data_IF_530679228126
#
_entry.id   IF_530679228126
#
_cell.length_a   1.000
_cell.length_b   1.000
_cell.length_c   1.000
_cell.angle_alpha   90.00
_cell.angle_beta   90.00
_cell.angle_gamma   90.00
#
_symmetry.space_group_name_H-M   'P 1'
#
loop_
_entity.id
_entity.type
_entity.pdbx_description
1 polymer ?
#
# COMPACT_ATOMS: atom_id res chain seq x y z
N UNK A 1 6.71 -5.75 8.07
CA UNK A 1 6.96 -5.21 6.60
C UNK A 1 6.60 -4.87 5.52
N UNK A 2 7.33 -6.57 4.79
CA UNK A 2 7.32 -6.52 3.72
C UNK A 2 5.67 -6.85 3.30
N UNK A 3 4.64 -7.65 4.37
CA UNK A 3 3.52 -7.28 3.93
C UNK A 3 2.62 -5.92 3.88
N UNK A 4 2.82 -5.15 4.53
CA UNK A 4 2.61 -3.29 4.81
C UNK A 4 2.68 -3.10 3.26
N UNK A 5 4.11 -3.55 2.56
CA UNK A 5 4.68 -2.68 1.15
C UNK A 5 4.05 -3.59 0.49
N UNK A 6 3.73 -5.07 0.35
CA UNK A 6 2.47 -5.73 -0.50
C UNK A 6 0.92 -4.74 -0.80
N UNK A 7 1.00 -4.96 0.64
CA UNK A 7 -0.42 -3.85 1.26
C UNK A 7 -0.82 -2.84 0.24
N UNK A 8 0.33 -1.86 0.24
CA UNK A 8 0.74 -0.85 -0.50
C UNK A 8 0.61 -0.83 -2.15
N UNK A 9 1.30 -1.86 -2.71
CA UNK A 9 1.23 -2.32 -3.96
C UNK A 9 -0.03 -2.54 -4.44
N UNK A 10 -0.63 -3.60 -3.77
CA UNK A 10 -2.42 -3.71 -3.90
C UNK A 10 -3.47 -2.23 -3.98
N UNK A 11 -3.09 -1.87 -3.08
CA UNK A 11 -4.03 -0.21 -2.48
C UNK A 11 -3.73 0.55 -3.90
N UNK A 12 -2.38 0.94 -4.21
CA UNK A 12 -1.95 2.07 -5.30
C UNK A 12 -2.43 0.82 -6.53
N UNK A 13 -1.96 0.45 -6.83
CA UNK A 13 -2.40 -0.63 -7.94
C UNK A 13 -3.96 -0.92 -8.44
N UNK A 14 -5.06 -0.55 -7.27
CA UNK A 14 -6.45 -0.57 -7.57
C UNK A 14 -6.92 1.41 -7.86
N UNK A 15 -5.97 1.52 -6.81
CA UNK A 15 -6.39 3.44 -7.71
C UNK A 15 -5.72 4.12 -8.46
N UNK A 16 -4.85 3.39 -9.03
CA UNK A 16 -4.18 3.59 -10.68
C UNK A 16 -5.36 2.97 -11.19
N UNK A 17 -6.15 1.97 -11.61
CA UNK A 17 -6.95 1.09 -12.08
C UNK A 17 -7.94 1.61 -12.63
N UNK A 18 -8.69 2.69 -11.72
CA UNK A 18 -10.02 3.24 -11.84
C UNK A 18 -10.41 3.95 -13.05
N UNK A 19 -11.76 4.03 -13.32
CA UNK A 19 -11.70 4.74 -14.17
C UNK A 19 -11.17 6.38 -14.67
N UNK A 20 -11.17 6.82 -12.95
CA UNK A 20 -11.20 8.64 -13.27
C UNK A 20 -10.90 8.79 -11.97
N UNK A 21 -10.07 9.90 -11.83
CA UNK A 21 -9.31 10.77 -10.54
C UNK A 21 -10.58 11.05 -9.37
N UNK A 22 -11.74 11.12 -9.93
CA UNK A 22 -13.11 11.25 -9.26
C UNK A 22 -13.81 10.34 -8.31
N UNK A 23 -13.22 9.65 -9.29
CA UNK A 23 -13.94 7.71 -8.89
C UNK A 23 -13.30 7.79 -6.97
N UNK A 24 -14.95 7.43 -6.94
CA UNK A 24 -14.28 6.51 -4.77
C UNK A 24 -13.61 5.36 -4.94
N UNK A 25 -13.12 5.12 -3.72
CA UNK A 25 -13.01 3.72 -3.90
C UNK A 25 -13.67 2.45 -3.55
N UNK A 26 -13.35 1.55 -4.26
CA UNK A 26 -14.24 0.67 -4.60
C UNK A 26 -14.82 -0.29 -3.20
N UNK A 27 -13.54 -0.50 -2.44
CA UNK A 27 -13.68 -1.11 -1.07
C UNK A 27 -12.18 -0.57 -0.17
N UNK A 28 -12.99 -0.29 0.82
CA UNK A 28 -11.96 0.14 2.03
C UNK A 28 -10.75 -0.13 2.10
N UNK A 29 -11.08 -1.15 2.39
CA UNK A 29 -9.77 -2.68 2.57
C UNK A 29 -8.42 -2.66 1.99
N UNK A 30 -9.37 -2.90 0.27
CA UNK A 30 -8.42 -3.18 -0.73
C UNK A 30 -7.87 -1.62 -2.00
N UNK A 31 -8.21 -0.97 -1.70
CA UNK A 31 -8.48 0.18 -1.97
C UNK A 31 -8.79 1.61 -1.21
N UNK A 32 -8.11 1.95 -0.83
CA UNK A 32 -8.07 2.47 0.93
C UNK A 32 -7.71 3.86 0.53
N UNK A 33 -6.92 4.53 -0.79
CA UNK A 33 -6.46 5.46 -1.21
C UNK A 33 -7.83 6.42 -1.73
N UNK A 34 -8.33 7.53 -1.35
CA UNK A 34 -9.06 8.52 -1.23
C UNK A 34 -8.66 9.46 -1.95
N UNK A 35 -7.56 10.22 -1.68
CA UNK A 35 -6.87 11.17 -2.77
C UNK A 35 -6.11 10.67 -4.06
N UNK A 36 -6.55 10.73 -5.16
CA UNK A 36 -5.71 10.18 -6.19
C UNK A 36 -4.32 11.28 -6.50
N UNK A 37 -4.16 12.72 -6.06
CA UNK A 37 -2.87 13.45 -5.91
C UNK A 37 -1.67 12.40 -5.61
N UNK A 38 -2.11 11.65 -4.76
CA UNK A 38 -1.03 10.90 -3.80
C UNK A 38 -0.16 9.83 -4.85
N UNK A 39 -1.17 9.62 -5.94
CA UNK A 39 -0.72 8.85 -7.25
C UNK A 39 0.81 8.73 -8.02
N UNK A 40 1.56 7.93 -7.87
CA UNK A 40 2.60 8.31 -9.06
C UNK A 40 2.24 9.08 -11.03
N UNK A 41 1.33 8.42 -10.78
CA UNK A 41 0.21 9.06 -12.38
C UNK A 41 -1.04 8.64 -12.03
N UNK A 42 -1.96 9.52 -12.90
CA UNK A 42 -3.13 9.73 -12.78
C UNK A 42 -3.94 8.53 -12.78
N UNK A 43 -5.18 8.30 -12.50
CA UNK A 43 -5.78 7.37 -12.32
C UNK A 43 -6.81 7.03 -13.87
N UNK A 44 -7.06 5.96 -14.11
CA UNK A 44 -7.94 5.80 -15.29
C UNK A 44 -7.43 6.29 -17.08
N UNK A 45 -5.94 6.72 -16.70
CA UNK A 45 -4.83 6.90 -17.47
C UNK A 45 -3.57 5.90 -17.86
N UNK A 46 -3.80 5.02 -18.82
CA UNK A 46 -2.60 4.45 -18.91
C UNK A 46 -2.05 4.96 -20.24
N UNK A 47 -0.83 4.24 -20.86
CA UNK A 47 0.40 5.22 -21.54
C UNK A 47 1.59 5.01 -21.42
N UNK A 48 2.32 4.94 -22.42
CA UNK A 48 4.12 4.46 -22.56
C UNK A 48 4.73 5.52 -21.26
N UNK A 49 4.34 6.83 -21.18
CA UNK A 49 4.96 6.98 -20.22
C UNK A 49 4.38 7.65 -18.82
N UNK A 50 3.30 7.24 -18.54
CA UNK A 50 2.72 6.67 -17.40
C UNK A 50 3.55 5.72 -16.94
N UNK A 51 3.50 4.52 -17.91
CA UNK A 51 4.51 3.04 -17.73
C UNK A 51 6.00 3.26 -16.67
N UNK A 52 6.67 4.29 -17.56
CA UNK A 52 7.94 4.91 -17.49
C UNK A 52 7.47 5.45 -16.49
N UNK A 53 6.80 6.54 -16.31
CA UNK A 53 6.74 7.12 -14.84
C UNK A 53 6.56 6.33 -13.41
N UNK A 54 6.01 5.40 -13.42
CA UNK A 54 5.19 4.54 -12.57
C UNK A 54 6.76 3.96 -12.27
N UNK A 55 7.38 3.21 -13.23
CA UNK A 55 8.66 2.76 -13.28
C UNK A 55 9.48 3.13 -11.98
N UNK A 56 9.89 4.83 -12.64
CA UNK A 56 10.56 5.37 -12.15
C UNK A 56 10.75 5.89 -10.56
N UNK A 57 9.20 5.90 -10.18
CA UNK A 57 8.63 5.76 -8.62
C UNK A 57 8.71 4.56 -8.13
N UNK A 58 8.10 3.54 -8.62
CA UNK A 58 8.75 2.35 -8.15
C UNK A 58 10.09 1.47 -7.65
N UNK A 59 11.32 2.40 -9.00
CA UNK A 59 12.52 2.67 -8.38
C UNK A 59 12.86 3.09 -7.30
N UNK A 60 12.45 4.38 -7.27
CA UNK A 60 12.90 5.42 -6.42
C UNK A 60 12.46 4.81 -4.58
N UNK A 61 11.28 4.40 -4.55
CA UNK A 61 10.67 3.40 -3.45
C UNK A 61 11.15 2.38 -3.32
N UNK A 62 11.69 1.90 -3.97
CA UNK A 62 12.92 0.16 -3.77
C UNK A 62 13.73 0.51 -3.04
N UNK A 63 14.76 1.58 -3.87
CA UNK A 63 15.75 2.14 -3.14
C UNK A 63 15.43 2.66 -1.88
N UNK A 64 14.37 3.43 -1.52
CA UNK A 64 14.36 4.07 -0.50
C UNK A 64 14.10 2.79 1.13
N UNK A 65 13.47 1.96 0.26
CA UNK A 65 13.07 0.98 1.45
C UNK A 65 14.18 0.44 1.34
N UNK A 66 15.38 -0.22 0.61
CA UNK A 66 16.35 -0.66 0.88
C UNK A 66 17.34 0.43 1.73
N UNK A 67 17.45 1.60 1.27
CA UNK A 67 18.14 2.66 2.51
C UNK A 67 17.14 2.39 4.34
N UNK A 68 16.38 2.76 3.61
CA UNK A 68 15.42 2.59 5.22
C UNK A 68 15.72 1.22 6.09
N UNK A 69 15.93 -0.01 5.66
CA UNK A 69 15.97 -1.18 6.05
C UNK A 69 17.04 -1.91 6.23
N UNK A 70 18.06 -1.39 5.80
CA UNK A 70 19.81 -1.72 5.48
C UNK A 70 19.06 -3.28 4.85
N UNK A 71 18.75 -3.70 4.00
CA UNK A 71 17.98 -5.12 3.11
C UNK A 71 19.04 -5.11 2.02
N UNK A 72 20.65 -5.16 3.20
CA UNK A 72 21.81 -5.40 2.09
C UNK A 72 21.52 -6.65 0.67
N UNK A 73 21.12 -6.89 -0.51
CA UNK A 73 21.50 -7.98 -1.15
C UNK A 73 22.69 -8.81 -0.89
N UNK A 74 23.16 -8.89 0.52
CA UNK A 74 23.93 -9.71 0.90
C UNK A 74 24.07 -11.36 0.36
N UNK A 75 24.18 -10.72 -0.79
CA UNK A 75 24.89 -12.21 -1.12
C UNK A 75 25.98 -12.70 -0.01
N UNK A 76 25.76 -13.83 1.02
CA UNK A 76 26.87 -14.77 1.61
C UNK A 76 25.83 -16.49 2.08
N UNK A 77 25.78 -16.73 0.32
CA UNK A 77 25.61 -17.92 0.14
C UNK A 77 27.07 -18.32 1.00
N UNK A 78 27.78 -18.48 1.93
CA UNK A 78 29.05 -19.13 2.50
C UNK A 78 28.53 -20.56 1.71
N UNK A 79 29.36 -21.29 1.03
CA UNK A 79 29.02 -22.71 0.22
C UNK A 79 29.66 -23.40 1.23
N UNK A 80 28.74 -24.11 2.15
CA UNK A 80 29.14 -24.84 3.12
C UNK A 80 28.10 -26.28 2.78
N UNK A 81 28.33 -27.55 2.09
CA UNK A 81 28.09 -28.38 2.57
C UNK A 81 27.10 -29.46 1.55
N UNK A 82 27.71 -29.55 0.33
CA UNK A 82 27.08 -30.89 -0.25
C UNK A 82 25.91 -31.83 0.59
N UNK A 83 24.74 -31.51 0.68
CA UNK A 83 23.81 -32.62 0.06
C UNK A 83 21.95 -31.78 0.77
N UNK A 84 21.73 -30.58 0.92
CA UNK A 84 20.52 -30.02 1.60
C UNK A 84 20.04 -29.18 0.32
N UNK A 85 19.11 -29.32 -0.02
CA UNK A 85 18.22 -28.93 -1.15
C UNK A 85 18.40 -26.97 -0.73
N UNK A 86 18.83 -26.04 -1.75
CA UNK A 86 19.17 -24.56 -1.04
C UNK A 86 17.60 -24.21 -1.22
N UNK A 87 17.22 -24.06 -0.06
CA UNK A 87 15.89 -22.79 0.64
C UNK A 87 16.85 -21.47 0.37
N UNK A 88 16.68 -21.39 -1.10
CA UNK A 88 17.26 -19.80 -0.83
C UNK A 88 16.04 -18.92 -0.44
N UNK A 89 15.98 -18.65 0.47
CA UNK A 89 14.94 -17.28 1.06
C UNK A 89 14.80 -16.10 -0.12
N UNK A 90 14.12 -16.26 -0.53
CA UNK A 90 13.72 -15.08 -1.72
C UNK A 90 14.27 -14.24 -1.23
N UNK A 91 15.10 -13.41 -2.08
CA UNK A 91 14.73 -12.25 -1.47
C UNK A 91 13.93 -11.43 -1.66
N UNK A 92 13.33 -10.51 -0.87
CA UNK A 92 12.04 -10.03 -0.33
C UNK A 92 11.79 -9.02 -1.66
N UNK A 93 11.11 -8.64 -2.74
CA UNK A 93 10.92 -8.04 -4.44
C UNK A 93 9.78 -7.02 -3.54
N UNK A 94 10.07 -5.49 -3.48
CA UNK A 94 9.02 -4.51 -3.37
C UNK A 94 7.82 -4.32 -4.63
N UNK A 95 6.65 -4.24 -4.31
CA UNK A 95 6.04 -3.29 -5.71
C UNK A 95 5.75 -4.68 -6.89
N UNK A 96 5.80 -5.68 -6.75
CA UNK A 96 5.46 -6.57 -8.17
C UNK A 96 4.21 -6.21 -8.55
N UNK A 97 3.43 -6.09 -8.48
CA UNK A 97 2.16 -5.63 -9.26
C UNK A 97 2.41 -4.17 -9.72
N UNK A 98 2.69 -3.30 -9.21
CA UNK A 98 2.66 -2.21 -9.79
C UNK A 98 4.27 -2.49 -10.79
N UNK A 99 4.84 -2.95 -10.62
CA UNK A 99 6.12 -3.18 -11.73
C UNK A 99 5.46 -3.90 -12.90
N UNK A 100 4.61 -4.88 -12.52
CA UNK A 100 4.15 -5.64 -13.74
C UNK A 100 3.11 -4.74 -15.00
N UNK A 101 2.61 -4.21 -13.67
CA UNK A 101 1.57 -2.93 -14.49
C UNK A 101 2.09 -2.37 -15.09
N UNK A 102 3.65 -1.72 -14.88
CA UNK A 102 4.08 -0.71 -15.47
C UNK A 102 5.04 -0.92 -16.92
N UNK A 103 5.36 -2.82 -17.04
CA UNK A 103 5.88 -3.46 -17.87
C UNK A 103 4.57 -3.63 -19.20
N UNK A 104 3.51 -3.76 -18.41
CA UNK A 104 2.37 -3.96 -19.28
C UNK A 104 2.20 -2.35 -19.77
N UNK A 105 2.17 -1.19 -19.36
CA UNK A 105 1.82 -0.21 -19.79
C UNK A 105 2.99 0.41 -21.31
N UNK A 106 4.10 -0.18 -21.21
CA UNK A 106 5.32 0.11 -21.74
C UNK A 106 5.33 -0.67 -22.94
N UNK A 107 4.35 -1.70 -23.20
CA UNK A 107 4.82 -2.95 -24.21
C UNK A 107 4.68 -2.71 -25.55
N UNK A 108 5.12 -3.10 -26.52
CA UNK A 108 4.59 -2.80 -27.75
C UNK A 108 3.04 -3.60 -27.99
N UNK A 109 2.19 -2.83 -28.50
CA UNK A 109 0.80 -2.80 -28.30
C UNK A 109 0.60 -4.12 -29.41
N UNK A 110 1.33 -4.30 -30.25
CA UNK A 110 1.52 -5.45 -31.40
C UNK A 110 1.52 -6.90 -30.65
N UNK A 111 2.35 -6.97 -29.55
CA UNK A 111 2.27 -8.05 -28.84
C UNK A 111 1.31 -8.36 -27.81
N UNK A 112 0.06 -7.45 -27.37
CA UNK A 112 -0.84 -7.59 -27.19
C UNK A 112 -2.30 -8.10 -28.07
N UNK A 113 -2.10 -8.37 -29.47
CA UNK A 113 -3.00 -8.98 -30.47
C UNK A 113 -2.55 -10.61 -30.29
N UNK A 114 -1.79 -11.15 -29.81
CA UNK A 114 -1.17 -12.51 -29.84
C UNK A 114 -1.55 -12.81 -28.27
N UNK A 115 -2.87 -14.06 -28.28
CA UNK A 115 -2.31 -14.34 -26.89
C UNK A 115 -1.35 -14.95 -26.27
N UNK A 116 -0.65 -16.04 -27.10
CA UNK A 116 0.52 -16.86 -26.81
C UNK A 116 1.80 -15.68 -26.24
N UNK A 117 1.92 -14.37 -27.05
CA UNK A 117 2.68 -13.18 -26.47
C UNK A 117 2.48 -12.80 -25.21
N UNK A 118 0.66 -12.22 -25.19
CA UNK A 118 0.50 -11.92 -23.42
C UNK A 118 0.79 -13.15 -22.98
N UNK A 119 0.57 -14.09 -22.51
CA UNK A 119 0.64 -14.94 -21.72
C UNK A 119 2.16 -15.31 -21.60
N UNK A 120 3.51 -14.90 -22.38
CA UNK A 120 4.66 -15.23 -22.04
C UNK A 120 5.02 -13.58 -21.27
N UNK A 121 4.49 -12.30 -22.01
CA UNK A 121 4.90 -11.04 -21.59
C UNK A 121 4.34 -10.66 -20.89
N UNK A 122 2.91 -10.65 -20.00
CA UNK A 122 2.64 -10.20 -19.09
C UNK A 122 1.34 -11.45 -18.35
N UNK A 123 2.25 -11.67 -17.66
CA UNK A 123 1.14 -13.60 -17.24
C UNK A 123 0.46 -12.88 -15.76
N UNK A 124 0.89 -12.31 -15.37
CA UNK A 124 0.34 -11.47 -14.07
C UNK A 124 -1.13 -11.06 -14.22
N UNK A 125 -1.90 -11.15 -15.50
CA UNK A 125 -2.46 -10.09 -15.59
C UNK A 125 -3.45 -10.67 -16.57
N UNK A 126 -5.03 -10.80 -16.01
CA UNK A 126 -5.71 -11.63 -16.93
C UNK A 126 -6.44 -10.95 -17.92
N UNK A 127 -6.95 -11.35 -18.94
CA UNK A 127 -7.92 -10.52 -20.36
C UNK A 127 -8.52 -9.16 -19.78
N UNK A 128 -9.35 -9.39 -19.17
CA UNK A 128 -10.45 -8.58 -18.23
C UNK A 128 -9.32 -7.04 -17.80
N UNK A 129 -8.29 -7.51 -17.26
CA UNK A 129 -7.57 -6.18 -16.82
C UNK A 129 -6.52 -5.87 -17.93
N UNK A 130 -6.31 -6.42 -19.06
CA UNK A 130 -5.60 -6.24 -19.94
C UNK A 130 -6.38 -5.22 -21.13
N UNK A 131 -7.62 -5.26 -21.23
CA UNK A 131 -8.71 -4.99 -21.74
C UNK A 131 -8.75 -3.50 -21.58
N UNK A 132 -8.82 -3.15 -19.65
CA UNK A 132 -8.86 -1.92 -19.06
C UNK A 132 -7.74 -1.08 -19.36
N UNK A 133 -6.60 -1.67 -18.88
CA UNK A 133 -5.61 -1.10 -19.33
C UNK A 133 -5.47 -0.30 -21.05
N UNK A 134 -5.63 -1.53 -21.63
CA UNK A 134 -5.94 -0.83 -23.57
C UNK A 134 -6.92 0.58 -23.17
N UNK A 135 -8.17 -0.15 -22.98
CA UNK A 135 -9.23 0.88 -23.31
C UNK A 135 -9.13 2.48 -22.47
N UNK A 136 -7.68 2.29 -21.48
CA UNK A 136 -7.89 3.22 -20.82
C UNK A 136 -6.02 4.66 -21.81
N UNK A 137 -5.91 3.56 -22.75
CA UNK A 137 -5.02 4.44 -23.14
C UNK A 137 -4.50 5.68 -23.95
N UNK A 138 -3.76 6.24 -23.42
CA UNK A 138 -3.51 7.97 -23.88
C UNK A 138 -2.27 7.67 -24.57
N UNK A 139 -2.39 7.90 -26.23
CA UNK A 139 -1.53 8.43 -27.05
C UNK A 139 -0.35 9.26 -26.28
N UNK A 140 0.57 9.36 -26.40
CA UNK A 140 1.88 9.82 -26.00
C UNK A 140 3.20 9.95 -26.96
N UNK A 141 4.57 11.04 -26.74
CA UNK A 141 5.43 10.88 -27.39
C UNK A 141 6.24 9.74 -27.78
N UNK A 142 5.98 8.48 -26.89
CA UNK A 142 6.79 7.49 -27.18
C UNK A 142 6.09 6.49 -27.68
N UNK A 143 4.65 6.73 -27.87
CA UNK A 143 3.95 5.63 -28.60
C UNK A 143 2.74 6.70 -29.21
N UNK A 144 3.22 7.00 -30.53
CA UNK A 144 2.61 8.06 -31.59
C UNK A 144 1.10 7.16 -32.38
N UNK A 145 0.04 7.48 -31.53
CA UNK A 145 -0.63 6.29 -32.65
C UNK A 145 -2.08 5.67 -31.57
N UNK A 146 -2.95 5.65 -31.92
CA UNK A 146 -4.40 4.95 -31.86
C UNK A 146 -4.26 3.52 -31.54
N UNK A 147 -4.92 2.50 -30.43
CA UNK A 147 -4.35 1.51 -30.26
C UNK A 147 -4.99 0.25 -31.49
N UNK A 148 -4.29 -0.70 -32.46
CA UNK A 148 -4.89 -0.97 -33.72
C UNK A 148 -5.87 -1.68 -33.53
N UNK A 149 -6.95 -1.89 -34.18
CA UNK A 149 -8.36 -2.68 -33.81
C UNK A 149 -8.33 -4.06 -33.67
N UNK A 150 -6.94 -4.90 -33.92
CA UNK A 150 -6.87 -5.87 -34.09
C UNK A 150 -6.42 -6.60 -32.69
N UNK A 151 -6.11 -5.15 -31.71
CA UNK A 151 -5.69 -5.47 -30.32
C UNK A 151 -7.03 -5.99 -29.68
N UNK A 152 -7.75 -4.87 -30.34
CA UNK A 152 -9.42 -4.59 -29.46
C UNK A 152 -10.12 -6.46 -30.00
N UNK A 153 -10.23 -6.72 -31.34
CA UNK A 153 -10.54 -8.05 -31.93
C UNK A 153 -9.99 -9.14 -30.80
N UNK A 154 -8.76 -9.18 -30.81
CA UNK A 154 -8.33 -10.40 -30.30
C UNK A 154 -8.39 -10.52 -28.74
N UNK A 155 -8.25 -9.21 -28.34
CA UNK A 155 -9.01 -9.41 -26.87
C UNK A 155 -10.27 -9.66 -26.62
N UNK A 156 -10.80 -9.16 -27.51
CA UNK A 156 -12.65 -9.62 -27.47
C UNK A 156 -12.98 -11.00 -27.78
N UNK A 157 -12.47 -11.48 -28.66
CA UNK A 157 -12.44 -13.19 -29.32
C UNK A 157 -11.93 -14.00 -28.07
N UNK A 158 -11.44 -13.73 -27.29
CA UNK A 158 -10.29 -14.51 -26.31
C UNK A 158 -10.92 -14.54 -25.08
N UNK A 159 -11.83 -16.21 -24.77
CA UNK A 159 -12.20 -16.90 -23.77
C UNK A 159 -11.16 -16.29 -22.67
N UNK A 160 -12.06 -16.19 -21.57
CA UNK A 160 -11.71 -15.69 -19.93
C UNK A 160 -10.91 -17.20 -19.71
N UNK A 161 -9.97 -17.59 -20.55
CA UNK A 161 -9.33 -18.63 -19.72
C UNK A 161 -7.99 -18.09 -18.93
N UNK A 162 -8.42 -17.34 -18.08
CA UNK A 162 -7.02 -16.75 -17.63
C UNK A 162 -6.22 -18.03 -16.48
N UNK A 163 -4.74 -17.86 -16.69
CA UNK A 163 -4.19 -18.62 -15.97
C UNK A 163 -4.78 -18.71 -14.26
N UNK A 164 -4.17 -19.46 -13.84
CA UNK A 164 -4.47 -19.99 -12.74
C UNK A 164 -3.38 -18.99 -11.17
N UNK A 165 -4.11 -17.70 -10.93
CA UNK A 165 -3.72 -16.67 -10.20
C UNK A 165 -3.31 -15.33 -11.19
N UNK A 166 -3.83 -15.68 -12.07
CA UNK A 166 -3.75 -14.21 -13.00
C UNK A 166 -4.81 -13.25 -12.24
N UNK A 167 -4.73 -11.86 -12.26
CA UNK A 167 -5.57 -11.00 -11.73
C UNK A 167 -6.67 -10.44 -12.71
N UNK A 168 -7.77 -11.09 -12.57
CA UNK A 168 -9.10 -11.10 -13.59
C UNK A 168 -9.97 -9.43 -13.17
N UNK A 169 -9.97 -9.43 -12.07
CA UNK A 169 -11.22 -8.16 -11.18
C UNK A 169 -10.16 -7.01 -10.56
N UNK A 170 -11.27 -6.10 -10.59
CA UNK A 170 -10.51 -5.08 -9.74
C UNK A 170 -11.88 -4.55 -8.91
N UNK A 171 -11.72 -4.07 -7.09
CA UNK A 171 -10.16 -4.26 -7.00
C UNK A 171 -9.89 -5.64 -6.87
N UNK A 172 -8.38 -5.60 -6.66
CA UNK A 172 -7.54 -6.30 -6.46
C UNK A 172 -7.31 -6.53 -5.02
N UNK A 173 -7.93 -7.78 -4.19
CA UNK A 173 -7.67 -8.03 -2.78
C UNK A 173 -6.75 -8.08 -2.48
N UNK A 174 -5.90 -7.65 -1.25
CA UNK A 174 -5.12 -7.96 -0.67
C UNK A 174 -4.63 -8.96 0.50
N UNK A 175 -4.21 -9.91 0.58
CA UNK A 175 -3.82 -10.99 1.72
C UNK A 175 -4.34 -9.89 3.41
N UNK A 176 -4.87 -11.43 4.35
CA UNK A 176 -4.80 -10.26 5.55
C UNK A 176 -3.57 -9.84 6.02
N UNK A 177 -3.40 -8.90 6.86
CA UNK A 177 -2.49 -8.55 7.50
C UNK A 177 -2.21 -8.84 9.33
N UNK A 178 -1.13 -9.06 9.19
CA UNK A 178 -0.53 -9.44 11.18
C UNK A 178 0.31 -8.47 11.52
N UNK A 179 -0.25 -7.87 12.63
CA UNK A 179 0.46 -7.32 13.11
C UNK A 179 1.01 -8.09 14.73
N UNK A 180 2.35 -7.97 14.91
CA UNK A 180 2.75 -8.26 16.07
C UNK A 180 3.22 -7.22 16.26
N UNK A 181 2.18 -7.05 17.96
CA UNK A 181 3.01 -6.30 18.82
C UNK A 181 4.47 -6.38 19.22
N UNK A 182 5.58 -5.24 18.97
CA UNK A 182 6.64 -5.16 19.48
C UNK A 182 7.19 -5.97 20.65
N UNK A 183 8.02 -7.07 20.57
CA UNK A 183 8.78 -7.41 21.79
C UNK A 183 8.94 -6.33 23.01
N UNK A 184 8.20 -6.07 24.03
CA UNK A 184 8.42 -5.47 25.14
C UNK A 184 10.21 -4.99 25.85
N UNK A 185 11.15 -5.58 24.96
CA UNK A 185 12.61 -5.57 25.51
C UNK A 185 12.96 -4.17 24.20
N UNK A 186 11.92 -4.53 22.85
CA UNK A 186 12.46 -3.35 21.95
C UNK A 186 11.99 -1.92 22.47
N UNK A 187 11.15 -1.71 23.01
CA UNK A 187 10.33 -0.58 23.85
C UNK A 187 11.17 -0.16 24.64
N UNK A 188 11.79 -1.12 25.57
CA UNK A 188 12.63 -0.66 26.76
C UNK A 188 14.12 0.25 26.42
N UNK A 189 14.54 -0.62 25.24
CA UNK A 189 15.27 -0.09 24.46
C UNK A 189 15.38 1.18 23.95
N UNK A 190 14.42 1.71 22.97
CA UNK A 190 13.79 2.84 22.38
C UNK A 190 13.66 4.10 23.44
N UNK A 191 12.84 3.99 24.83
CA UNK A 191 13.03 4.66 26.14
C UNK A 191 14.36 4.79 25.96
N UNK A 192 15.10 3.82 26.54
CA UNK A 192 16.48 4.44 26.74
C UNK A 192 17.56 5.10 26.72
N UNK A 193 17.33 5.17 24.63
CA UNK A 193 18.27 5.79 23.93
C UNK A 193 17.64 6.95 23.94
N UNK A 194 15.96 7.15 24.12
CA UNK A 194 15.58 8.83 23.91
C UNK A 194 15.81 9.17 25.51
N UNK A 195 16.88 8.68 26.67
CA UNK A 195 17.79 9.63 27.27
C UNK A 195 16.13 9.55 28.98
N UNK A 196 14.99 9.19 28.49
CA UNK A 196 13.58 9.26 29.50
C UNK A 196 14.36 8.16 30.34
N UNK A 197 14.53 8.56 31.33
CA UNK A 197 14.59 7.54 32.24
C UNK A 197 13.46 7.32 33.45
N UNK A 198 12.61 7.04 32.75
CA UNK A 198 11.03 7.00 33.20
C UNK A 198 10.71 5.53 33.75
N UNK A 199 10.70 4.93 34.52
CA UNK A 199 10.71 3.24 35.47
C UNK A 199 9.07 3.48 35.16
N UNK A 200 9.14 2.94 34.11
CA UNK A 200 7.56 2.27 33.33
C UNK A 200 7.07 1.31 34.88
N UNK A 201 6.66 2.02 35.93
CA UNK A 201 5.90 0.76 36.86
C UNK A 201 5.00 0.12 35.70
N UNK A 202 4.76 -1.60 35.72
CA UNK A 202 4.17 -2.46 35.08
C UNK A 202 2.93 -2.54 35.39
N UNK A 203 2.01 -1.39 34.96
CA UNK A 203 0.62 -1.29 34.57
C UNK A 203 0.17 -1.97 33.90
N UNK A 204 -0.43 -3.26 34.52
CA UNK A 204 -0.96 -4.43 33.60
C UNK A 204 -2.61 -3.44 32.95
N UNK A 205 -2.31 -3.17 32.03
CA UNK A 205 -3.46 -3.19 31.01
C UNK A 205 -4.29 -4.30 30.61
N UNK A 206 -5.23 -4.98 31.51
CA UNK A 206 -6.35 -5.48 31.02
C UNK A 206 -6.52 -5.28 30.19
N UNK A 207 -6.75 -5.78 28.84
CA UNK A 207 -7.45 -5.49 27.80
C UNK A 207 -9.03 -4.93 28.10
N UNK A 208 -9.36 -4.26 28.42
CA UNK A 208 -11.00 -3.80 28.54
C UNK A 208 -10.89 -3.58 27.11
N UNK A 209 -11.67 -4.36 26.38
CA UNK A 209 -12.64 -4.59 25.18
C UNK A 209 -13.64 -3.21 25.73
N UNK A 210 -12.81 -2.50 24.57
CA UNK A 210 -13.79 -1.35 24.62
C UNK A 210 -14.54 -1.27 22.91
N UNK A 211 -15.73 -2.02 23.58
CA UNK A 211 -16.83 -1.16 22.35
C UNK A 211 -17.03 0.10 22.32
N UNK A 212 -16.41 0.43 21.10
CA UNK A 212 -16.64 2.28 20.98
C UNK A 212 -17.76 2.57 21.18
N UNK A 213 -17.91 2.86 22.17
CA UNK A 213 -19.49 4.12 22.49
C UNK A 213 -18.47 5.40 22.88
N UNK A 214 -19.41 6.75 22.43
CA UNK A 214 -18.64 7.75 22.05
C UNK A 214 -18.38 8.44 23.53
N UNK A 215 -19.19 8.42 24.24
CA UNK A 215 -19.29 8.47 25.67
C UNK A 215 -18.13 8.31 26.30
N UNK A 216 -17.21 7.57 25.78
CA UNK A 216 -15.97 7.09 26.78
C UNK A 216 -14.73 7.66 26.45
N UNK A 217 -15.31 8.37 25.50
CA UNK A 217 -13.30 9.42 24.94
C UNK A 217 -13.65 10.74 26.18
N UNK A 218 -14.06 10.79 26.32
CA UNK A 218 -14.27 12.39 27.28
C UNK A 218 -13.24 11.71 28.98
N UNK A 219 -12.93 10.22 28.88
CA UNK A 219 -12.41 9.51 30.07
C UNK A 219 -11.00 9.65 29.74
N UNK A 220 -10.45 9.86 28.58
CA UNK A 220 -9.48 9.72 27.97
C UNK A 220 -8.64 10.97 28.42
N UNK A 221 -8.91 11.85 29.25
CA UNK A 221 -8.17 13.45 29.67
C UNK A 221 -6.74 13.25 29.67
N UNK A 222 -6.09 12.12 29.88
CA UNK A 222 -4.68 12.25 30.08
C UNK A 222 -4.09 10.52 29.85
N UNK A 223 -3.62 10.23 28.18
CA UNK A 223 -3.64 9.14 28.17
C UNK A 223 -2.09 8.48 27.85
N UNK A 224 -1.47 9.51 28.19
CA UNK A 224 0.10 9.83 28.19
C UNK A 224 0.49 9.21 29.96
N UNK A 225 -0.56 9.95 30.44
CA UNK A 225 -0.15 9.59 32.14
C UNK A 225 -0.16 7.92 32.47
N UNK A 226 -1.49 7.64 31.70
CA UNK A 226 -0.93 6.33 31.91
C UNK A 226 -0.08 5.37 31.62
N UNK A 227 0.70 5.83 30.64
CA UNK A 227 2.37 5.99 30.33
C UNK A 227 3.25 6.08 30.97
N UNK A 228 2.94 6.61 32.32
CA UNK A 228 3.73 7.11 32.89
C UNK A 228 4.90 8.13 32.29
N UNK A 229 4.60 8.92 31.55
CA UNK A 229 5.52 10.19 31.24
C UNK A 229 4.89 11.57 31.58
N UNK A 230 5.16 11.60 33.00
CA UNK A 230 4.77 12.87 33.29
C UNK A 230 6.31 13.27 34.23
N UNK A 231 6.88 14.28 32.99
CA UNK A 231 8.20 15.05 33.24
C UNK A 231 7.77 16.72 34.06
N UNK A 232 8.46 17.66 35.14
CA UNK A 232 7.58 18.29 35.61
C UNK A 232 8.13 19.22 35.10
N UNK A 233 7.85 20.06 34.16
CA UNK A 233 8.16 21.46 33.50
C UNK A 233 6.95 21.66 32.60
N UNK A 234 6.49 22.48 32.80
CA UNK A 234 5.65 23.87 32.39
C UNK A 234 4.43 24.20 33.58
N UNK A 235 4.98 25.00 34.70
CA UNK A 235 3.58 25.79 35.50
C UNK A 235 2.82 26.79 34.09
N UNK A 236 1.92 26.35 33.88
CA UNK A 236 0.82 27.34 33.12
C UNK A 236 -0.34 26.11 32.30
N UNK A 237 -1.04 25.85 33.33
CA UNK A 237 -2.80 26.06 33.66
C UNK A 237 -3.19 25.34 34.71
N UNK A 238 -3.37 25.46 35.41
CA UNK A 238 -3.77 24.21 37.10
C UNK A 238 -5.08 24.77 36.47
N UNK A 239 -5.98 23.93 35.69
CA UNK A 239 -7.31 24.10 35.37
C UNK A 239 -7.56 22.81 34.37
N UNK A 240 -8.27 21.60 35.44
CA UNK A 240 -8.43 20.50 34.60
C UNK A 240 -9.59 20.84 32.94
N UNK A 241 -8.55 20.87 31.96
CA UNK A 241 -9.36 21.45 30.73
C UNK A 241 -9.90 20.09 30.53
N UNK A 242 -10.85 19.69 31.12
CA UNK A 242 -12.09 18.90 30.89
C UNK A 242 -11.90 18.31 29.33
N UNK A 243 -11.51 17.65 28.40
CA UNK A 243 -11.42 17.70 27.18
C UNK A 243 -12.52 18.03 25.88
N UNK A 244 -13.30 18.68 26.29
CA UNK A 244 -14.63 18.92 25.86
C UNK A 244 -15.39 18.96 24.43
N UNK A 245 -14.05 18.20 23.56
CA UNK A 245 -13.88 18.18 22.37
C UNK A 245 -15.49 17.68 21.87
N UNK A 246 -15.98 16.65 22.03
CA UNK A 246 -17.49 16.25 21.71
C UNK A 246 -18.53 17.26 21.89
N UNK A 247 -18.48 18.15 22.89
CA UNK A 247 -19.87 19.25 23.11
C UNK A 247 -19.35 20.30 21.99
N UNK A 248 -17.96 20.57 22.10
CA UNK A 248 -17.49 21.83 20.76
C UNK A 248 -17.73 21.14 19.58
N UNK A 249 -17.68 19.82 19.32
CA UNK A 249 -18.32 19.20 17.94
C UNK A 249 -19.51 19.44 17.78
N UNK A 250 -20.37 18.67 18.68
CA UNK A 250 -22.13 19.13 18.65
C UNK A 250 -22.62 20.71 18.66
N UNK A 251 -21.67 21.04 19.16
CA UNK A 251 -21.97 23.24 19.07
C UNK A 251 -22.03 23.41 17.62
N UNK A 252 -20.67 22.78 17.09
CA UNK A 252 -20.42 23.21 15.80
C UNK A 252 -21.11 22.73 14.58
N UNK A 253 -21.72 21.51 14.66
CA UNK A 253 -22.67 21.19 14.01
C UNK A 253 -24.30 21.53 13.83
N UNK A 254 -24.72 22.16 15.32
CA UNK A 254 -25.58 22.71 15.10
C UNK A 254 -25.86 24.07 14.47
N UNK A 255 -24.46 24.64 14.50
CA UNK A 255 -24.20 26.05 14.25
C UNK A 255 -24.40 26.02 12.85
N UNK A 256 -24.48 25.16 11.71
CA UNK A 256 -24.27 24.57 10.61
C UNK A 256 -25.43 24.27 9.90
N UNK A 257 -26.39 24.54 10.55
CA UNK A 257 -27.97 24.58 10.21
C UNK A 257 -28.72 26.06 9.79
#
# INVERSE_FOLDING_TARGET
MEQLVSRLDFAMFNAILRESAEEMPMDPVSDPISDSKVLPIPAGKSGFAAGAQLKNAIGDWSRWLSDLFSIDDSESCEVTNENDEPKCESSFKPFLLLNALSDLMMLPLDMLADGSTRKEVCPRFGISLIKRVVNNFVPDEFSPGPIPDAVFDALNSEDIEDDVGAITSLPCSAGPTFYAPLPASSILGMLQEAGTKTSLRRGSFALKKLYTSDDELDELDSPLSALGMDEPSTALIKGGRKVVRYELLREAWKSSE
#
